data_IF_478821564254
#
_entry.id   IF_478821564254
#
_cell.length_a   1.000
_cell.length_b   1.000
_cell.length_c   1.000
_cell.angle_alpha   90.00
_cell.angle_beta   90.00
_cell.angle_gamma   90.00
#
_symmetry.space_group_name_H-M   'P 1'
#
loop_
_entity.id
_entity.type
_entity.pdbx_description
1 polymer ?
#
# COMPACT_ATOMS: atom_id res chain seq x y z
N UNK A 1 -1.98 -7.47 -10.82
CA UNK A 1 -2.83 -6.21 -11.24
C UNK A 1 -1.98 -5.41 -12.03
N UNK A 2 -2.01 -4.55 -13.58
CA UNK A 2 -0.89 -3.77 -14.23
C UNK A 2 -1.40 -2.26 -13.53
N UNK A 3 -0.99 -1.11 -13.49
CA UNK A 3 -1.39 0.03 -13.41
C UNK A 3 -1.09 1.00 -14.57
N UNK A 4 -1.36 1.94 -15.28
CA UNK A 4 -1.27 2.79 -16.46
C UNK A 4 -1.82 4.39 -15.23
N UNK A 5 -1.15 5.23 -14.94
CA UNK A 5 -1.31 6.27 -14.28
C UNK A 5 -1.78 5.85 -13.11
N UNK A 6 -1.25 5.14 -12.64
CA UNK A 6 -1.64 4.52 -11.26
C UNK A 6 -2.94 4.20 -10.75
N UNK A 7 -3.90 3.89 -11.94
CA UNK A 7 -5.07 3.15 -11.92
C UNK A 7 -4.80 1.84 -12.59
N UNK A 8 -5.73 0.95 -12.18
CA UNK A 8 -6.00 -0.65 -13.14
C UNK A 8 -6.00 -0.56 -14.60
N UNK A 9 -5.48 -1.21 -15.39
CA UNK A 9 -5.65 -1.28 -16.57
C UNK A 9 -7.10 -1.70 -17.18
N UNK A 10 -7.77 -0.98 -17.77
CA UNK A 10 -9.53 -1.84 -17.73
C UNK A 10 -9.08 -2.00 -19.36
N UNK A 11 -9.86 -3.48 -19.80
CA UNK A 11 -9.57 -3.98 -20.78
C UNK A 11 -10.86 -3.77 -21.54
N UNK A 12 -11.09 -3.29 -22.62
CA UNK A 12 -12.41 -2.90 -23.54
C UNK A 12 -12.85 -4.12 -23.58
N UNK A 13 -14.70 -3.72 -23.61
CA UNK A 13 -15.78 -4.73 -23.78
C UNK A 13 -15.35 -5.65 -25.52
N UNK A 14 -15.75 -7.04 -24.90
CA UNK A 14 -15.45 -7.59 -26.11
C UNK A 14 -16.43 -7.01 -27.39
N UNK A 15 -16.22 -6.57 -28.51
CA UNK A 15 -17.19 -6.37 -29.89
C UNK A 15 -18.22 -7.25 -30.23
N UNK A 16 -19.44 -6.74 -30.42
CA UNK A 16 -20.33 -7.36 -31.07
C UNK A 16 -19.82 -7.85 -32.40
N UNK A 17 -19.96 -9.15 -32.41
CA UNK A 17 -19.35 -9.19 -34.23
C UNK A 17 -20.73 -10.15 -34.69
N UNK A 18 -21.74 -9.65 -35.53
CA UNK A 18 -22.93 -10.11 -35.85
C UNK A 18 -22.82 -11.15 -37.23
N UNK A 19 -21.60 -10.97 -37.78
CA UNK A 19 -21.33 -11.98 -38.70
C UNK A 19 -19.93 -12.60 -38.23
N UNK A 20 -20.39 -14.15 -38.42
CA UNK A 20 -19.12 -15.27 -37.77
C UNK A 20 -18.29 -14.99 -39.07
N UNK A 21 -18.63 -14.85 -40.58
CA UNK A 21 -17.30 -14.61 -41.08
C UNK A 21 -16.34 -13.93 -41.14
N UNK A 22 -16.85 -12.78 -40.42
CA UNK A 22 -16.14 -11.39 -40.28
C UNK A 22 -14.31 -11.72 -39.83
N UNK A 23 -13.47 -10.81 -40.57
CA UNK A 23 -11.94 -11.31 -40.26
C UNK A 23 -11.82 -9.97 -38.62
N UNK A 24 -11.61 -10.53 -37.59
CA UNK A 24 -11.04 -9.93 -36.49
C UNK A 24 -9.45 -10.44 -36.12
N UNK A 25 -9.44 -9.10 -35.26
CA UNK A 25 -8.20 -8.86 -35.01
C UNK A 25 -8.00 -9.47 -33.28
N UNK A 26 -6.88 -9.84 -32.65
CA UNK A 26 -7.34 -10.36 -31.10
C UNK A 26 -5.94 -9.95 -30.28
N UNK A 27 -5.73 -9.80 -29.14
CA UNK A 27 -4.80 -9.47 -28.58
C UNK A 27 -4.86 -11.34 -27.21
N UNK A 28 -3.79 -12.32 -27.89
CA UNK A 28 -3.97 -13.35 -27.03
C UNK A 28 -3.90 -13.05 -25.17
N UNK A 29 -3.50 -12.18 -25.25
CA UNK A 29 -3.08 -12.00 -23.43
C UNK A 29 -3.83 -11.08 -22.36
N UNK A 30 -5.19 -10.39 -23.45
CA UNK A 30 -5.83 -9.09 -22.86
C UNK A 30 -7.37 -10.05 -23.17
N UNK A 31 -7.30 -11.09 -24.36
CA UNK A 31 -8.98 -11.37 -24.99
C UNK A 31 -9.60 -10.94 -25.32
N UNK A 32 -8.85 -8.93 -25.76
CA UNK A 32 -9.64 -8.01 -26.58
C UNK A 32 -9.81 -8.54 -28.11
N UNK A 33 -10.66 -8.30 -28.42
CA UNK A 33 -11.32 -8.85 -29.78
C UNK A 33 -11.44 -7.02 -30.23
N UNK A 34 -10.96 -7.13 -31.87
CA UNK A 34 -11.34 -5.89 -32.67
C UNK A 34 -12.04 -6.22 -34.04
N UNK A 35 -12.70 -5.62 -34.04
CA UNK A 35 -13.86 -5.94 -35.85
C UNK A 35 -12.63 -4.94 -36.90
N UNK A 36 -11.87 -3.65 -36.44
CA UNK A 36 -11.08 -2.77 -37.40
C UNK A 36 -9.55 -3.03 -36.37
N UNK A 37 -8.66 -3.12 -38.06
CA UNK A 37 -7.14 -3.18 -37.82
C UNK A 37 -6.44 -1.90 -37.20
N UNK A 38 -7.31 -0.66 -37.64
CA UNK A 38 -6.81 0.81 -37.00
C UNK A 38 -6.92 0.24 -35.30
N UNK A 39 -8.35 0.11 -34.90
CA UNK A 39 -8.15 0.27 -33.27
C UNK A 39 -7.65 -0.92 -32.66
N UNK A 40 -7.27 -2.20 -33.46
CA UNK A 40 -6.13 -2.82 -32.87
C UNK A 40 -4.74 -2.47 -32.57
N UNK A 41 -4.20 -1.32 -34.08
CA UNK A 41 -2.95 -0.64 -33.93
C UNK A 41 -3.09 -0.43 -32.91
N UNK A 42 -3.76 1.28 -32.27
CA UNK A 42 -4.23 2.11 -31.38
C UNK A 42 -4.05 1.21 -30.02
N UNK A 43 -4.69 0.20 -30.10
CA UNK A 43 -4.60 -0.49 -28.90
C UNK A 43 -3.25 -0.98 -28.37
N UNK A 44 -2.32 -1.78 -29.20
CA UNK A 44 -1.24 -2.24 -29.33
C UNK A 44 -0.42 -1.26 -28.87
N UNK A 45 -0.75 0.22 -29.67
CA UNK A 45 0.77 1.21 -29.43
C UNK A 45 0.46 1.23 -28.03
N UNK A 46 -0.54 1.81 -27.45
CA UNK A 46 -1.11 2.14 -25.74
C UNK A 46 -0.07 0.51 -24.86
N UNK A 47 -0.19 -0.73 -25.73
CA UNK A 47 0.08 -1.32 -24.69
C UNK A 47 2.09 -1.63 -24.85
N UNK A 48 2.38 -1.20 -26.25
CA UNK A 48 4.03 -0.76 -25.99
C UNK A 48 4.11 -0.08 -25.55
N UNK A 49 3.74 1.39 -24.85
CA UNK A 49 4.31 2.21 -24.01
C UNK A 49 4.82 1.61 -23.01
N UNK A 50 6.06 2.54 -22.39
CA UNK A 50 6.79 2.19 -21.27
C UNK A 50 6.51 3.25 -20.29
N UNK A 51 5.01 2.65 -19.52
CA UNK A 51 4.13 4.09 -18.85
C UNK A 51 2.99 3.05 -17.53
N UNK A 52 3.69 1.60 -17.72
CA UNK A 52 2.76 0.40 -17.24
C UNK A 52 3.66 0.28 -15.61
N UNK A 53 3.29 0.29 -14.52
CA UNK A 53 3.98 -0.13 -12.97
C UNK A 53 3.00 -1.68 -13.02
N UNK A 54 4.39 -2.31 -12.69
CA UNK A 54 3.58 -3.90 -11.16
C UNK A 54 2.98 -3.09 -10.17
N UNK A 55 1.94 -3.44 -9.91
CA UNK A 55 1.23 -3.61 -8.29
C UNK A 55 2.20 -3.63 -7.40
N UNK A 56 2.94 -5.13 -7.30
CA UNK A 56 3.41 -6.09 -6.28
C UNK A 56 4.66 -5.83 -6.27
N UNK A 57 5.58 -5.94 -7.09
CA UNK A 57 6.64 -5.43 -7.18
C UNK A 57 7.33 -3.88 -7.04
N UNK A 58 5.67 -3.06 -7.83
CA UNK A 58 6.05 -1.55 -7.89
C UNK A 58 7.36 -1.20 -8.89
N UNK A 59 7.94 -1.84 -9.90
CA UNK A 59 8.84 -1.51 -10.91
C UNK A 59 7.47 -1.09 -11.83
N UNK A 60 8.04 0.23 -12.42
CA UNK A 60 7.91 1.43 -12.83
C UNK A 60 8.78 1.50 -14.47
N UNK A 61 7.94 1.67 -15.69
CA UNK A 61 8.04 2.09 -17.10
C UNK A 61 8.75 0.83 -17.61
N UNK A 62 7.77 -0.06 -17.50
CA UNK A 62 7.76 -1.33 -18.18
C UNK A 62 6.15 -0.99 -19.42
N UNK A 63 6.48 -2.17 -20.55
CA UNK A 63 5.37 -2.13 -21.21
C UNK A 63 4.32 -2.75 -20.71
N UNK A 64 3.47 -3.14 -21.20
CA UNK A 64 1.76 -3.51 -20.62
C UNK A 64 2.39 -5.04 -20.28
N UNK A 65 2.73 -5.89 -21.31
CA UNK A 65 3.01 -7.07 -21.43
C UNK A 65 4.35 -7.51 -20.76
N UNK A 66 5.23 -7.28 -20.61
CA UNK A 66 6.34 -6.51 -19.63
C UNK A 66 5.86 -6.94 -17.82
N UNK A 67 5.16 -6.12 -18.07
CA UNK A 67 4.29 -5.39 -15.99
C UNK A 67 3.39 -6.58 -15.88
N UNK A 68 2.58 -7.43 -17.16
CA UNK A 68 1.88 -8.40 -16.81
C UNK A 68 2.63 -9.56 -16.30
N UNK A 69 3.55 -9.88 -17.08
CA UNK A 69 4.80 -11.19 -16.87
C UNK A 69 5.32 -11.08 -15.19
N UNK A 70 5.61 -9.73 -14.89
CA UNK A 70 6.40 -9.13 -13.81
C UNK A 70 5.54 -9.69 -12.70
N UNK A 71 4.44 -9.16 -13.05
CA UNK A 71 2.90 -9.51 -12.10
C UNK A 71 2.39 -10.85 -11.80
N UNK A 72 2.43 -11.76 -12.35
CA UNK A 72 2.64 -13.17 -12.67
C UNK A 72 3.82 -13.68 -11.64
N UNK A 73 5.01 -13.40 -12.48
CA UNK A 73 6.03 -14.04 -11.50
C UNK A 73 6.17 -13.89 -9.96
N UNK A 74 5.94 -12.34 -9.71
CA UNK A 74 6.47 -11.75 -8.11
C UNK A 74 5.13 -12.11 -7.96
N UNK A 75 3.85 -12.36 -8.27
CA UNK A 75 2.78 -12.82 -7.50
C UNK A 75 3.16 -14.26 -6.74
N UNK A 76 3.28 -14.70 -7.45
CA UNK A 76 3.97 -16.67 -7.53
C UNK A 76 5.12 -16.37 -6.41
N UNK A 77 6.34 -15.45 -6.66
CA UNK A 77 6.99 -15.61 -5.97
C UNK A 77 6.70 -14.97 -4.16
N UNK A 78 6.29 -14.22 -4.39
CA UNK A 78 5.04 -13.52 -3.12
C UNK A 78 4.75 -14.86 -2.32
N UNK A 79 3.66 -15.84 -3.07
CA UNK A 79 3.01 -16.74 -2.37
C UNK A 79 3.88 -17.85 -2.45
N UNK A 80 5.01 -18.42 -2.57
CA UNK A 80 5.63 -19.34 -2.22
C UNK A 80 6.42 -18.96 -0.96
N UNK A 81 7.47 -18.05 -1.10
CA UNK A 81 8.21 -17.04 0.03
C UNK A 81 7.09 -16.99 1.28
N UNK A 82 6.21 -16.79 1.37
CA UNK A 82 5.34 -15.84 2.12
C UNK A 82 5.38 -17.19 3.06
N UNK A 83 5.60 -16.91 4.85
CA UNK A 83 5.20 -18.46 5.37
C UNK A 83 3.67 -18.45 5.15
N UNK A 84 3.37 -19.84 5.31
CA UNK A 84 1.73 -20.45 5.15
C UNK A 84 1.02 -19.99 6.42
N UNK A 85 1.49 -20.68 7.67
CA UNK A 85 1.03 -20.11 8.60
C UNK A 85 0.95 -19.03 9.10
N UNK A 86 1.42 -17.87 8.59
CA UNK A 86 1.01 -16.70 8.48
C UNK A 86 0.05 -16.00 7.89
N UNK A 87 -0.55 -16.96 6.53
CA UNK A 87 -1.19 -16.16 5.84
C UNK A 87 -2.60 -15.65 6.45
N UNK A 88 -3.47 -17.16 7.00
CA UNK A 88 -4.46 -16.89 7.34
C UNK A 88 -4.62 -15.71 8.45
N UNK A 89 -3.94 -15.97 9.75
CA UNK A 89 -3.77 -14.94 10.65
C UNK A 89 -3.38 -13.33 10.06
N UNK A 90 -2.85 -13.26 9.52
CA UNK A 90 -2.63 -11.88 8.89
C UNK A 90 -3.22 -11.03 8.27
N UNK A 91 -4.22 -12.09 7.20
CA UNK A 91 -5.23 -11.69 6.60
C UNK A 91 -6.46 -10.93 7.15
N UNK A 92 -6.69 -12.23 8.32
CA UNK A 92 -8.09 -11.68 9.13
C UNK A 92 -7.59 -10.59 10.10
N UNK A 93 -6.26 -10.19 10.82
CA UNK A 93 -5.69 -8.94 11.33
C UNK A 93 -6.17 -7.63 9.97
N UNK A 94 -5.60 -7.91 8.87
CA UNK A 94 -5.59 -6.91 8.15
C UNK A 94 -7.05 -6.77 7.28
N UNK A 95 -8.43 -7.83 7.66
CA UNK A 95 -9.47 -7.71 6.92
C UNK A 95 -10.31 -6.53 8.17
N UNK A 96 -10.97 -5.49 7.29
CA UNK A 96 -11.35 -4.31 8.14
C UNK A 96 -11.04 -3.20 8.76
N UNK A 97 -9.45 -3.52 8.11
CA UNK A 97 -8.72 -2.67 9.08
C UNK A 97 -8.68 -0.80 8.36
N UNK A 98 -8.78 0.12 8.85
CA UNK A 98 -9.38 1.16 7.84
C UNK A 98 -7.64 2.68 8.15
N UNK A 99 -6.94 1.77 7.93
CA UNK A 99 -5.39 2.57 7.83
C UNK A 99 -5.16 2.84 6.67
N UNK A 100 -5.40 4.57 6.36
CA UNK A 100 -5.05 4.85 5.11
C UNK A 100 -3.70 4.81 4.57
N UNK A 101 -2.87 4.48 4.87
CA UNK A 101 -1.54 4.40 4.11
C UNK A 101 -0.76 2.75 4.43
N UNK A 102 -0.85 2.13 2.97
CA UNK A 102 0.02 0.81 3.33
C UNK A 102 1.19 0.73 4.03
N UNK A 103 2.34 1.70 4.39
CA UNK A 103 3.26 1.44 4.80
C UNK A 103 3.44 0.90 6.32
N UNK A 104 2.06 2.03 7.06
CA UNK A 104 1.62 1.88 8.25
C UNK A 104 0.56 0.73 8.88
N UNK A 105 -0.06 0.60 7.94
CA UNK A 105 -0.40 -0.98 7.77
C UNK A 105 0.47 -1.94 8.00
N UNK A 106 1.56 -2.04 7.26
CA UNK A 106 2.68 -2.99 7.23
C UNK A 106 3.36 -2.98 8.56
N UNK A 107 3.36 -1.73 9.14
CA UNK A 107 4.54 -1.46 10.23
C UNK A 107 3.73 -2.02 11.55
N UNK A 108 2.11 -1.92 11.75
CA UNK A 108 1.71 -2.24 12.93
C UNK A 108 1.23 -3.54 12.79
N UNK A 109 1.10 -4.37 11.79
CA UNK A 109 0.79 -6.01 11.60
C UNK A 109 2.07 -6.38 11.77
N UNK A 110 3.54 -6.11 10.77
CA UNK A 110 4.88 -6.12 11.31
C UNK A 110 4.84 -6.09 12.86
N UNK A 111 4.54 -5.32 13.87
CA UNK A 111 4.90 -5.10 14.97
C UNK A 111 4.03 -6.09 15.70
N UNK A 112 3.01 -6.24 15.52
CA UNK A 112 1.82 -7.09 16.08
C UNK A 112 2.70 -8.99 16.06
N UNK A 113 3.15 -9.25 14.58
CA UNK A 113 3.58 -10.35 14.64
C UNK A 113 5.27 -10.99 14.67
N UNK A 114 5.74 -9.99 14.34
CA UNK A 114 7.46 -10.59 15.08
C UNK A 114 7.56 -11.27 16.43
N UNK A 115 7.17 -10.99 17.00
CA UNK A 115 7.40 -12.25 17.95
C UNK A 115 5.87 -12.88 18.76
N UNK A 116 4.82 -12.90 17.19
CA UNK A 116 4.24 -14.66 17.75
C UNK A 116 4.13 -14.86 16.61
N UNK A 117 4.34 -16.95 17.25
CA UNK A 117 4.63 -17.21 16.03
C UNK A 117 3.38 -18.63 16.06
N UNK A 118 2.77 -19.16 15.05
CA UNK A 118 1.62 -20.04 14.67
C UNK A 118 2.35 -21.95 14.41
N UNK A 119 1.70 -22.21 14.43
CA UNK A 119 2.04 -23.76 14.52
C UNK A 119 2.26 -23.82 12.57
N UNK A 120 3.20 -24.86 12.42
CA UNK A 120 3.71 -24.77 10.81
C UNK A 120 4.76 -24.21 11.03
N UNK A 121 5.09 -23.17 11.66
CA UNK A 121 6.45 -21.64 11.04
C UNK A 121 8.08 -22.73 11.89
N UNK A 122 8.70 -22.77 11.37
CA UNK A 122 9.94 -23.03 11.54
C UNK A 122 10.70 -22.00 12.06
N UNK A 123 11.05 -22.18 13.29
CA UNK A 123 12.22 -21.02 14.28
C UNK A 123 13.40 -21.89 15.07
N UNK A 124 14.07 -20.93 15.68
CA UNK A 124 15.42 -21.30 16.56
C UNK A 124 14.81 -20.75 17.74
N UNK A 125 14.85 -22.07 18.57
CA UNK A 125 15.21 -21.94 20.12
C UNK A 125 16.24 -21.82 20.64
N UNK A 126 16.39 -21.21 21.73
CA UNK A 126 17.68 -21.24 22.88
C UNK A 126 17.31 -21.91 23.76
N UNK A 127 17.93 -22.99 24.12
CA UNK A 127 17.83 -24.34 25.23
C UNK A 127 18.41 -23.34 26.33
N UNK A 128 17.88 -23.90 27.69
CA UNK A 128 18.54 -23.62 29.00
C UNK A 128 20.25 -23.59 28.72
N UNK A 129 21.06 -24.77 27.98
CA UNK A 129 22.37 -24.38 28.13
C UNK A 129 23.11 -23.34 27.08
N UNK A 130 22.44 -22.60 26.54
CA UNK A 130 22.53 -21.37 25.42
C UNK A 130 22.76 -22.27 24.09
N UNK A 131 22.38 -23.27 24.01
CA UNK A 131 22.65 -24.21 22.71
C UNK A 131 21.39 -23.96 21.73
N UNK A 132 21.45 -23.54 20.98
CA UNK A 132 20.21 -22.99 19.68
C UNK A 132 19.94 -24.09 18.61
N UNK A 133 18.81 -24.50 18.49
CA UNK A 133 18.31 -25.53 17.78
C UNK A 133 17.26 -25.12 16.63
N UNK A 134 17.17 -25.69 16.07
CA UNK A 134 15.94 -25.48 14.41
C UNK A 134 14.39 -26.39 14.87
N UNK A 135 13.71 -25.87 14.98
CA UNK A 135 12.45 -26.92 14.86
C UNK A 135 10.96 -25.73 14.34
N UNK A 136 10.17 -26.57 14.45
CA UNK A 136 8.76 -26.12 13.97
C UNK A 136 7.75 -26.15 15.46
N UNK A 137 7.37 -24.97 14.76
CA UNK A 137 5.53 -25.27 16.19
C UNK A 137 5.48 -25.86 15.66
N UNK A 138 4.54 -26.24 16.62
CA UNK A 138 3.33 -27.45 16.51
C UNK A 138 2.49 -26.87 17.14
N UNK A 139 2.38 -26.41 18.85
CA UNK A 139 1.38 -26.01 18.99
C UNK A 139 1.53 -24.17 19.72
N UNK A 140 0.72 -23.33 19.56
CA UNK A 140 0.59 -22.11 20.57
C UNK A 140 -0.66 -21.99 21.97
N UNK A 141 -0.23 -22.13 22.66
CA UNK A 141 -1.42 -21.66 23.80
C UNK A 141 -0.91 -20.54 24.67
N UNK A 142 -1.90 -19.23 24.36
CA UNK A 142 -1.51 -18.54 25.08
C UNK A 142 -2.83 -18.40 26.43
N UNK A 143 -1.86 -18.17 27.83
CA UNK A 143 -2.43 -17.73 29.04
C UNK A 143 -3.30 -16.37 29.19
N UNK A 144 -4.56 -16.36 29.67
CA UNK A 144 -4.97 -14.63 30.36
C UNK A 144 -4.33 -14.38 31.23
N UNK A 145 -4.70 -13.37 31.66
CA UNK A 145 -4.08 -12.66 33.10
C UNK A 145 -4.70 -14.06 34.79
N UNK A 146 -3.61 -14.08 35.23
CA UNK A 146 -4.15 -15.00 36.13
C UNK A 146 -4.66 -13.88 37.31
N UNK A 147 -5.21 -14.97 38.53
CA UNK A 147 -4.95 -13.84 39.71
C UNK A 147 -4.29 -14.55 40.43
N UNK A 148 -3.51 -13.96 41.03
CA UNK A 148 -2.11 -14.40 41.77
C UNK A 148 -2.72 -14.31 43.49
N UNK A 149 -2.32 -14.87 44.80
CA UNK A 149 -2.86 -14.94 45.60
C UNK A 149 -2.67 -13.24 46.40
N UNK A 150 -2.05 -13.08 46.18
CA UNK A 150 -1.60 -11.12 46.67
C UNK A 150 -2.79 -10.67 46.22
N UNK A 151 -4.08 -10.84 44.97
CA UNK A 151 -5.11 -10.29 44.11
C UNK A 151 -4.39 -9.90 42.85
N UNK A 152 -2.93 -9.62 42.84
CA UNK A 152 -2.93 -9.04 41.86
C UNK A 152 -2.69 -9.92 40.73
N UNK A 153 -2.91 -9.65 39.29
CA UNK A 153 -2.97 -10.39 38.28
C UNK A 153 -1.52 -10.34 37.07
N UNK A 154 -1.64 -11.37 36.81
CA UNK A 154 -0.45 -12.02 36.00
C UNK A 154 -0.64 -11.17 34.80
N UNK A 155 0.72 -11.12 34.22
CA UNK A 155 0.52 -10.59 32.23
C UNK A 155 0.03 -11.72 31.76
N UNK A 156 -0.37 -11.79 30.82
CA UNK A 156 -0.28 -12.54 29.63
C UNK A 156 0.70 -13.27 29.27
N UNK A 157 0.63 -14.81 29.11
CA UNK A 157 1.82 -15.38 28.89
C UNK A 157 1.57 -16.66 27.89
N UNK A 158 2.36 -16.41 26.41
CA UNK A 158 2.11 -17.59 25.50
C UNK A 158 3.22 -18.43 25.72
N UNK A 159 2.68 -19.48 25.68
CA UNK A 159 3.70 -20.59 24.92
C UNK A 159 3.79 -21.80 24.06
N UNK A 160 5.07 -21.76 23.57
CA UNK A 160 5.42 -22.84 22.22
C UNK A 160 5.17 -23.65 22.48
N UNK A 161 4.69 -25.02 22.09
CA UNK A 161 5.45 -26.58 21.82
C UNK A 161 6.16 -26.85 20.63
N UNK A 162 6.95 -26.69 20.51
CA UNK A 162 8.50 -26.93 19.64
C UNK A 162 8.69 -27.97 19.56
N UNK A 163 8.56 -28.79 18.21
CA UNK A 163 9.54 -29.99 17.92
C UNK A 163 10.65 -29.90 17.35
N UNK A 164 12.21 -30.58 17.98
CA UNK A 164 13.55 -29.76 17.12
C UNK A 164 13.50 -30.82 16.04
N UNK A 165 14.63 -30.07 15.08
CA UNK A 165 14.84 -30.88 14.18
C UNK A 165 15.87 -32.05 14.36
N UNK A 166 17.01 -31.84 15.49
CA UNK A 166 17.74 -32.33 15.59
C UNK A 166 17.96 -33.55 16.49
N UNK A 167 16.54 -33.35 17.87
CA UNK A 167 16.50 -34.60 18.17
C UNK A 167 14.66 -34.17 18.24
N UNK A 168 14.61 -35.95 18.28
CA UNK A 168 12.91 -36.46 17.78
C UNK A 168 12.05 -35.80 19.86
N UNK A 169 12.25 -34.68 19.99
CA UNK A 169 12.13 -34.14 21.30
C UNK A 169 11.02 -33.17 21.22
N UNK A 170 10.50 -32.68 22.22
CA UNK A 170 9.22 -31.76 22.43
C UNK A 170 9.46 -30.94 23.16
N UNK A 171 10.32 -29.44 22.80
CA UNK A 171 10.14 -28.68 23.91
C UNK A 171 9.42 -27.55 24.43
N UNK A 172 8.62 -27.43 25.49
CA UNK A 172 8.09 -26.19 25.61
C UNK A 172 8.59 -24.95 25.90
N UNK A 173 8.70 -23.84 24.87
CA UNK A 173 9.33 -22.44 25.33
C UNK A 173 8.45 -21.80 25.42
N UNK A 174 8.95 -20.35 25.61
CA UNK A 174 8.22 -18.96 26.08
C UNK A 174 8.60 -17.94 24.90
N UNK A 175 8.16 -16.97 24.58
CA UNK A 175 8.42 -15.18 23.79
C UNK A 175 9.88 -15.43 24.09
N UNK A 176 10.61 -15.25 25.15
CA UNK A 176 12.07 -15.26 25.19
C UNK A 176 13.02 -16.11 24.35
N UNK A 177 12.58 -17.13 24.25
CA UNK A 177 13.42 -18.15 23.89
C UNK A 177 13.05 -18.55 22.75
N UNK A 178 12.29 -18.24 21.56
CA UNK A 178 12.02 -18.68 20.28
C UNK A 178 12.14 -17.64 19.77
N UNK A 179 12.65 -17.38 17.86
CA UNK A 179 12.95 -16.48 17.34
C UNK A 179 12.76 -17.19 15.65
N UNK A 180 12.25 -16.29 14.77
CA UNK A 180 12.41 -16.42 13.83
C UNK A 180 13.84 -16.23 13.15
N UNK A 181 14.33 -17.23 11.83
CA UNK A 181 15.61 -17.00 11.14
C UNK A 181 15.31 -15.33 11.04
N UNK A 182 16.51 -14.90 10.34
CA UNK A 182 16.30 -13.52 9.61
C UNK A 182 16.23 -13.53 8.08
N UNK A 183 15.11 -12.91 7.94
CA UNK A 183 15.01 -13.08 6.18
C UNK A 183 13.30 -13.24 6.31
N UNK A 184 13.09 -14.63 6.89
CA UNK A 184 11.59 -15.05 6.40
C UNK A 184 10.54 -14.25 6.77
N UNK A 185 11.06 -13.58 8.08
CA UNK A 185 9.44 -12.37 7.80
C UNK A 185 9.98 -10.88 7.70
N UNK A 186 10.12 -10.64 6.63
CA UNK A 186 10.37 -9.13 6.55
C UNK A 186 9.18 -8.16 6.04
N UNK A 187 9.39 -6.42 6.37
CA UNK A 187 8.28 -5.48 5.93
C UNK A 187 7.60 -5.54 4.79
N UNK A 188 9.49 -5.60 3.84
CA UNK A 188 8.52 -5.72 2.29
C UNK A 188 8.27 -7.23 1.79
N UNK A 189 8.75 -8.57 2.33
CA UNK A 189 7.64 -9.58 1.94
C UNK A 189 5.96 -8.98 2.54
N UNK A 190 5.84 -8.61 3.66
CA UNK A 190 4.45 -8.50 4.01
C UNK A 190 4.01 -8.03 3.41
N UNK A 191 4.59 -6.24 3.05
CA UNK A 191 4.16 -5.35 2.04
C UNK A 191 3.39 -5.85 0.31
N UNK A 192 4.38 -6.68 0.22
CA UNK A 192 4.10 -7.13 -1.12
C UNK A 192 2.93 -8.74 -1.14
N UNK A 193 2.88 -9.08 0.02
CA UNK A 193 2.00 -10.23 0.54
C UNK A 193 0.66 -9.40 0.53
N UNK A 194 0.50 -8.45 1.37
CA UNK A 194 -0.82 -7.36 1.19
C UNK A 194 -1.30 -7.26 -0.15
N UNK A 195 -0.51 -6.26 -0.82
CA UNK A 195 -0.58 -5.92 -2.09
C UNK A 195 -0.85 -7.09 -3.08
N UNK A 196 -1.00 -7.91 -2.49
CA UNK A 196 -1.11 -9.47 -3.80
C UNK A 196 -2.45 -9.87 -3.30
N UNK A 197 -2.86 -9.88 -1.84
CA UNK A 197 -4.01 -10.43 -1.17
C UNK A 197 -5.03 -9.63 -0.84
N UNK A 198 -5.08 -8.39 -0.80
CA UNK A 198 -6.31 -7.39 -0.09
C UNK A 198 -6.29 -5.98 -1.21
N UNK A 199 -7.57 -5.92 -1.24
CA UNK A 199 -8.02 -4.62 -1.87
C UNK A 199 -8.30 -3.37 -1.42
N UNK A 200 -8.36 -2.35 -1.21
CA UNK A 200 -9.22 -0.91 -0.79
C UNK A 200 -9.87 -0.11 -1.48
N UNK A 201 -10.86 0.58 -1.17
CA UNK A 201 -11.44 1.70 -2.32
C UNK A 201 -10.38 3.08 -1.71
N UNK A 202 -10.81 3.76 -2.91
CA UNK A 202 -10.44 4.99 -2.75
C UNK A 202 -11.32 6.17 -2.24
N UNK A 203 -11.31 6.10 -0.96
CA UNK A 203 -12.17 6.54 0.04
C UNK A 203 -11.49 7.19 1.30
N UNK A 204 -11.54 7.89 1.80
CA UNK A 204 -11.50 7.80 3.72
C UNK A 204 -11.72 7.33 4.37
N UNK A 205 -11.64 6.32 4.71
CA UNK A 205 -11.68 5.59 5.85
C UNK A 205 -12.50 4.06 5.27
N UNK A 206 -12.26 3.87 3.88
CA UNK A 206 -12.18 2.72 3.40
C UNK A 206 -11.48 1.71 3.95
N UNK A 207 -11.78 0.69 4.59
CA UNK A 207 -11.58 -0.45 4.87
C UNK A 207 -10.96 -1.75 3.92
N UNK A 208 -9.51 -1.95 4.39
CA UNK A 208 -8.96 -3.19 3.64
C UNK A 208 -9.88 -4.57 3.43
N UNK A 209 -10.01 -5.16 2.28
CA UNK A 209 -10.91 -5.66 1.69
C UNK A 209 -9.82 -7.57 1.18
N UNK A 210 -9.87 -8.36 2.19
CA UNK A 210 -9.15 -9.44 1.42
C UNK A 210 -10.11 -9.77 0.27
N UNK A 211 -9.40 -10.30 -1.52
CA UNK A 211 -9.91 -10.77 -2.16
C UNK A 211 -10.67 -12.12 -1.97
N UNK A 212 -11.46 -12.14 -2.70
CA UNK A 212 -12.43 -13.86 -2.42
C UNK A 212 -11.94 -15.12 -2.86
N UNK A 213 -10.81 -15.05 -3.15
CA UNK A 213 -9.76 -16.05 -3.94
C UNK A 213 -9.20 -16.61 -2.05
N UNK A 214 -8.49 -15.91 -1.63
CA UNK A 214 -7.84 -15.95 -0.11
C UNK A 214 -8.89 -16.10 1.16
N UNK A 215 -9.90 -15.09 0.85
CA UNK A 215 -10.78 -15.42 2.01
C UNK A 215 -11.56 -16.86 1.79
N UNK A 216 -11.84 -17.22 0.87
CA UNK A 216 -12.62 -18.80 0.38
C UNK A 216 -11.44 -19.48 1.21
N UNK A 217 -10.33 -19.56 0.97
CA UNK A 217 -9.03 -20.70 1.08
C UNK A 217 -9.05 -20.38 2.69
N UNK A 218 -8.91 -19.22 3.53
CA UNK A 218 -8.62 -19.06 4.78
C UNK A 218 -10.04 -18.51 5.82
N UNK A 219 -11.19 -19.25 5.03
CA UNK A 219 -12.64 -18.91 5.74
C UNK A 219 -12.70 -17.61 6.69
N UNK A 220 -12.40 -16.25 5.74
CA UNK A 220 -12.24 -15.02 6.09
C UNK A 220 -13.62 -14.25 5.82
N UNK A 221 -14.81 -13.89 6.76
CA UNK A 221 -15.56 -12.95 6.42
C UNK A 221 -15.61 -12.09 5.28
N UNK A 222 -16.13 -11.60 4.73
CA UNK A 222 -16.03 -10.13 3.69
C UNK A 222 -17.24 -9.21 3.70
N UNK A 223 -18.06 -9.81 4.70
CA UNK A 223 -19.13 -9.13 4.72
C UNK A 223 -18.75 -7.64 5.67
N UNK A 224 -18.96 -6.50 4.91
CA UNK A 224 -18.29 -5.17 5.58
C UNK A 224 -19.47 -4.89 6.61
N UNK A 225 -19.04 -4.54 7.73
CA UNK A 225 -20.03 -4.05 8.95
C UNK A 225 -20.37 -3.06 8.62
N UNK A 226 -22.02 -3.06 9.01
CA UNK A 226 -22.33 -1.82 8.32
C UNK A 226 -21.48 -0.26 8.98
N UNK A 227 -21.06 0.06 9.77
CA UNK A 227 -20.37 1.59 10.19
C UNK A 227 -18.83 1.71 9.58
N UNK A 228 -18.25 0.66 8.92
CA UNK A 228 -17.66 1.05 7.63
C UNK A 228 -17.64 0.87 6.45
N UNK A 229 -19.70 0.62 6.02
CA UNK A 229 -19.75 0.81 4.78
C UNK A 229 -19.90 2.36 4.04
N UNK A 230 -19.92 2.76 3.01
CA UNK A 230 -19.22 4.16 2.48
C UNK A 230 -20.65 4.38 2.59
N UNK A 231 -21.95 4.09 2.25
CA UNK A 231 -22.98 4.51 2.38
C UNK A 231 -23.76 5.44 3.69
N UNK A 232 -23.13 4.43 4.90
CA UNK A 232 -23.22 4.82 6.19
C UNK A 232 -22.50 6.17 6.44
N UNK A 233 -20.69 6.15 5.99
CA UNK A 233 -20.20 7.28 6.70
C UNK A 233 -20.38 8.11 5.40
N UNK A 234 -21.04 8.41 4.45
CA UNK A 234 -21.86 9.45 3.65
C UNK A 234 -22.72 10.06 4.20
N UNK A 235 -23.65 9.13 4.90
CA UNK A 235 -24.29 10.01 5.40
C UNK A 235 -24.43 10.40 7.05
N UNK A 236 -23.12 9.93 7.93
CA UNK A 236 -23.00 10.66 8.87
C UNK A 236 -21.63 11.63 8.96
N UNK A 237 -21.46 11.92 7.73
CA UNK A 237 -20.74 13.19 6.91
C UNK A 237 -21.87 14.31 6.89
N UNK A 238 -22.96 13.97 5.61
CA UNK A 238 -23.92 14.54 5.82
C UNK A 238 -24.67 15.26 6.65
N UNK A 239 -24.91 14.30 7.95
CA UNK A 239 -25.68 14.81 9.24
C UNK A 239 -24.84 15.93 9.82
N UNK A 240 -23.60 15.67 9.95
CA UNK A 240 -22.36 16.53 10.76
C UNK A 240 -22.45 17.88 10.29
N UNK A 241 -22.61 18.02 8.55
CA UNK A 241 -22.67 18.95 7.94
C UNK A 241 -23.82 20.03 8.35
N UNK A 242 -25.04 18.96 8.33
CA UNK A 242 -26.24 19.96 8.57
C UNK A 242 -26.71 19.73 9.90
N UNK A 243 -25.83 19.58 11.25
CA UNK A 243 -25.69 19.83 12.38
C UNK A 243 -24.77 21.03 12.66
N UNK A 244 -23.41 21.32 11.76
CA UNK A 244 -22.64 22.56 11.62
C UNK A 244 -23.59 23.74 11.30
N UNK A 245 -23.98 23.56 9.97
CA UNK A 245 -24.84 24.71 9.20
C UNK A 245 -26.03 24.97 10.56
N UNK A 246 -26.71 24.12 11.20
CA UNK A 246 -27.78 24.40 12.48
C UNK A 246 -27.36 25.25 13.62
N UNK A 247 -26.22 24.90 13.79
CA UNK A 247 -25.19 26.13 15.27
C UNK A 247 -24.91 26.97 14.42
N UNK A 248 -24.28 27.03 13.28
CA UNK A 248 -23.72 28.52 12.51
C UNK A 248 -25.03 29.41 12.31
N UNK A 249 -26.14 29.24 12.31
CA UNK A 249 -27.74 29.97 11.99
C UNK A 249 -28.11 29.98 13.45
N UNK A 250 -27.70 29.21 14.71
CA UNK A 250 -28.11 29.70 16.01
C UNK A 250 -27.34 30.67 16.93
N UNK A 251 -25.72 30.95 16.14
CA UNK A 251 -25.15 32.11 16.62
C UNK A 251 -25.13 33.55 16.31
N UNK A 252 -25.99 33.21 14.79
CA UNK A 252 -26.02 34.29 13.76
C UNK A 252 -27.73 35.12 14.29
N UNK A 253 -28.18 34.48 15.42
CA UNK A 253 -29.36 35.07 15.27
C UNK A 253 -29.24 35.64 17.44
N UNK A 254 -28.45 35.77 17.95
CA UNK A 254 -28.02 35.44 19.20
C UNK A 254 -27.21 37.44 19.67
N UNK A 255 -27.48 38.00 18.36
CA UNK A 255 -26.72 39.27 18.77
C UNK A 255 -27.91 40.35 18.62
N UNK A 256 -28.22 41.06 19.56
CA UNK A 256 -29.42 42.27 19.58
C UNK A 256 -29.93 42.96 18.50
N UNK A 257 -31.42 42.77 18.35
CA UNK A 257 -32.03 43.84 17.45
C UNK A 257 -31.95 44.90 18.20
N UNK A 258 -31.14 46.08 17.74
CA UNK A 258 -31.52 47.40 18.20
C UNK A 258 -30.30 48.22 17.39
N UNK A 259 -30.31 47.90 15.80
CA UNK A 259 -30.35 48.85 14.86
C UNK A 259 -29.85 48.83 13.60
N UNK A 260 -31.37 48.72 13.07
CA UNK A 260 -31.42 48.81 11.75
C UNK A 260 -32.22 50.05 10.70
N UNK A 261 -30.92 50.94 10.59
CA UNK A 261 -31.24 52.00 10.07
C UNK A 261 -29.73 52.59 9.40
N UNK A 262 -30.13 52.74 8.20
CA UNK A 262 -29.05 52.58 7.34
C UNK A 262 -28.48 51.86 6.51
N UNK A 263 -29.34 51.63 4.82
CA UNK A 263 -28.75 50.39 3.60
C UNK A 263 -27.29 51.72 3.01
N UNK A 264 -26.76 50.63 3.05
CA UNK A 264 -24.95 50.73 2.03
C UNK A 264 -24.52 49.47 1.48
N UNK A 265 -24.10 49.58 0.37
CA UNK A 265 -23.77 48.03 -0.24
C UNK A 265 -22.98 47.27 0.27
N UNK A 266 -23.34 45.89 -0.04
CA UNK A 266 -22.30 44.49 0.84
C UNK A 266 -21.19 44.91 0.49
N UNK A 267 -20.07 45.03 1.45
CA UNK A 267 -18.90 44.74 1.49
C UNK A 267 -18.47 43.20 1.89
N UNK A 268 -17.67 43.04 0.79
CA UNK A 268 -17.13 41.89 0.93
C UNK A 268 -16.41 41.42 1.97
N UNK A 269 -16.30 39.85 2.89
CA UNK A 269 -15.68 39.97 4.30
C UNK A 269 -14.40 39.86 3.98
N UNK A 270 -13.62 40.75 4.86
CA UNK A 270 -11.98 41.26 4.78
C UNK A 270 -11.39 39.89 5.14
N UNK A 271 -10.53 39.19 4.29
CA UNK A 271 -9.57 38.16 4.90
C UNK A 271 -8.28 38.81 5.67
N UNK A 272 -8.55 37.72 7.11
CA UNK A 272 -7.90 38.23 7.86
C UNK A 272 -6.30 37.52 7.14
N UNK A 273 -5.05 38.38 7.44
CA UNK A 273 -3.98 38.21 6.97
C UNK A 273 -3.35 37.16 7.84
N UNK A 274 -3.20 36.18 7.22
CA UNK A 274 -2.08 34.92 7.93
C UNK A 274 -1.36 35.58 9.29
N UNK A 275 -1.10 34.68 10.09
CA UNK A 275 -0.38 34.88 11.42
C UNK A 275 1.22 34.82 11.14
N UNK A 276 1.62 36.02 10.95
CA UNK A 276 3.16 35.87 10.93
C UNK A 276 3.68 35.26 11.67
N UNK A 277 4.90 34.38 11.24
CA UNK A 277 6.00 33.18 11.71
C UNK A 277 6.70 34.53 12.87
N UNK A 278 7.13 34.62 14.30
CA UNK A 278 8.25 35.50 14.96
C UNK A 278 9.38 34.95 14.50
N UNK A 279 9.99 36.32 14.08
CA UNK A 279 11.19 35.60 13.46
C UNK A 279 12.45 36.23 14.79
N UNK A 280 13.00 35.63 15.50
CA UNK A 280 14.27 36.63 16.45
C UNK A 280 15.02 37.18 16.08
N UNK A 281 15.42 38.36 16.52
CA UNK A 281 15.92 39.11 15.89
C UNK A 281 17.63 39.07 16.19
N UNK A 282 18.54 39.66 15.21
CA UNK A 282 20.03 39.13 15.25
C UNK A 282 20.52 38.76 13.93
N UNK A 283 21.19 39.73 13.37
CA UNK A 283 21.91 40.47 12.96
C UNK A 283 22.76 41.28 11.85
N UNK A 284 22.22 41.98 11.26
CA UNK A 284 22.66 43.24 10.46
C UNK A 284 22.89 42.56 8.83
N UNK A 285 22.70 43.51 7.98
CA UNK A 285 23.09 43.64 6.64
C UNK A 285 22.49 44.17 5.76
N UNK A 286 22.55 45.78 5.67
CA UNK A 286 22.66 46.83 4.04
C UNK A 286 22.14 46.36 2.78
N UNK A 287 20.86 46.90 2.19
CA UNK A 287 20.74 47.40 0.78
C UNK A 287 19.18 47.14 0.24
N UNK A 288 18.81 48.37 0.21
CA UNK A 288 17.51 48.23 -0.53
C UNK A 288 17.61 48.88 -1.98
N UNK A 289 16.96 47.96 -3.03
CA UNK A 289 16.27 48.75 -4.57
C UNK A 289 15.65 47.24 -5.04
N UNK A 290 14.54 47.57 -5.37
CA UNK A 290 13.59 47.77 -6.77
C UNK A 290 13.46 46.84 -7.59
N UNK A 291 12.38 45.76 -7.40
CA UNK A 291 12.12 44.93 -8.55
C UNK A 291 11.47 45.46 -9.79
N UNK A 292 12.07 45.73 -11.06
CA UNK A 292 11.38 45.83 -12.28
C UNK A 292 11.19 44.59 -13.15
N UNK A 293 10.03 44.29 -13.79
CA UNK A 293 9.08 43.46 -14.53
C UNK A 293 10.25 43.80 -15.80
N UNK A 294 10.16 43.16 -16.81
CA UNK A 294 9.71 43.34 -18.41
C UNK A 294 9.14 42.01 -19.12
N UNK A 295 7.94 42.12 -19.78
CA UNK A 295 7.16 41.83 -20.43
C UNK A 295 8.20 41.22 -21.91
N UNK A 296 8.44 40.23 -22.42
CA UNK A 296 8.42 39.78 -23.92
C UNK A 296 9.65 39.20 -24.19
N UNK A 297 9.71 38.17 -24.77
CA UNK A 297 10.27 37.12 -25.66
C UNK A 297 10.72 37.44 -26.37
N UNK A 298 11.84 37.29 -27.47
CA UNK A 298 11.81 35.56 -28.39
C UNK A 298 12.75 34.56 -28.56
N UNK A 299 12.56 33.68 -28.83
CA UNK A 299 13.47 32.71 -29.97
C UNK A 299 14.98 32.83 -30.22
N UNK A 300 15.71 31.20 -30.41
CA UNK A 300 16.28 30.59 -30.79
C UNK A 300 17.95 30.42 -29.76
N UNK A 301 18.70 29.64 -29.31
CA UNK A 301 19.97 29.35 -29.76
C UNK A 301 20.66 28.72 -28.53
N UNK A 302 21.42 27.92 -28.71
CA UNK A 302 22.64 28.07 -28.14
C UNK A 302 23.20 27.11 -26.55
N UNK A 303 23.28 25.87 -26.26
CA UNK A 303 24.21 25.51 -25.31
C UNK A 303 25.81 26.60 -25.59
N UNK A 304 25.74 26.75 -24.16
CA UNK A 304 27.03 26.04 -24.01
C UNK A 304 27.76 25.45 -22.40
N UNK A 305 28.42 24.68 -21.87
CA UNK A 305 29.33 24.43 -20.49
C UNK A 305 28.56 23.19 -20.41
N UNK A 306 29.07 21.97 -20.54
CA UNK A 306 30.77 21.51 -20.25
C UNK A 306 31.03 21.62 -18.58
N UNK A 307 31.25 20.11 -18.36
CA UNK A 307 32.28 19.71 -17.20
C UNK A 307 31.75 18.46 -16.10
N UNK A 308 31.98 17.92 -15.56
CA UNK A 308 33.44 16.90 -16.28
C UNK A 308 32.99 15.27 -15.41
N UNK A 309 34.14 13.72 -15.47
CA UNK A 309 34.25 13.22 -15.07
C UNK A 309 33.28 12.23 -14.45
N UNK A 310 33.03 11.04 -14.97
CA UNK A 310 34.18 9.74 -15.85
C UNK A 310 34.63 8.95 -14.25
N UNK A 311 33.76 8.10 -14.05
CA UNK A 311 33.96 6.52 -13.09
C UNK A 311 33.65 5.72 -13.77
N UNK A 312 34.57 4.83 -14.03
CA UNK A 312 34.35 3.51 -15.34
C UNK A 312 33.55 2.43 -14.42
N UNK A 313 32.63 1.93 -14.82
CA UNK A 313 32.36 0.51 -15.07
C UNK A 313 32.72 -0.26 -16.28
N UNK A 314 34.08 -1.09 -15.55
CA UNK A 314 34.44 -2.47 -16.75
C UNK A 314 32.55 -3.46 -17.32
N UNK A 315 32.72 -3.40 -18.26
CA UNK A 315 31.73 -3.96 -19.42
C UNK A 315 32.63 -5.67 -19.43
N UNK A 316 32.26 -6.48 -19.46
CA UNK A 316 32.50 -8.15 -19.50
C UNK A 316 32.50 -8.39 -20.82
N UNK A 317 33.62 -9.25 -21.97
CA UNK A 317 34.04 -8.91 -23.02
C UNK A 317 32.50 -10.36 -23.64
N UNK A 318 32.08 -10.23 -24.34
CA UNK A 318 31.03 -11.23 -25.30
C UNK A 318 32.21 -11.95 -26.10
N UNK A 319 32.06 -13.42 -26.09
CA UNK A 319 33.43 -14.35 -26.98
C UNK A 319 32.14 -14.55 -27.92
N UNK A 320 32.30 -14.71 -29.25
CA UNK A 320 31.54 -15.01 -30.38
C UNK A 320 31.74 -16.29 -30.46
N UNK A 321 30.72 -17.16 -30.81
CA UNK A 321 30.64 -18.32 -30.87
C UNK A 321 31.41 -19.42 -32.33
N UNK A 322 32.45 -20.15 -32.82
CA UNK A 322 32.56 -21.18 -33.72
C UNK A 322 31.99 -21.98 -34.15
N UNK A 323 31.64 -22.26 -35.47
CA UNK A 323 30.86 -23.23 -35.75
C UNK A 323 31.35 -24.82 -36.29
N UNK A 324 30.50 -25.63 -35.92
CA UNK A 324 31.24 -27.18 -35.81
C UNK A 324 31.54 -27.96 -36.93
N UNK A 325 32.32 -28.85 -37.28
CA UNK A 325 32.96 -29.61 -38.01
C UNK A 325 32.29 -30.06 -39.24
#
# INVERSE_FOLDING_TARGET
MVLFKRKPVRFLPAAEIEDENAEIWHIPQTGEVFSSYESYLDRMDFYKQRRFNDQITGHSGLTFFEALKSELAGGKEVEASFPEALKGPILRKVQFQTVSRLDNLVDQIYDEFKHDYYPGEEVTVTMKGGDRAHGLVRDKTTFGPRALPDGSHSLPTTRYLVDLKDSDEETNVTDEHICRDRGIFTKAMLRSFIKKTVTRDAWNGAPWLVKNEYASQYHIDTRVPPHLRYDNKVMERKQLQAQKRAHMNHETNGHDLTSALHSGPVRLPELKPAPKSKVKPGQHGAGSKGLKWPLNMPVHGGNPFSSPSDYGIQTPIQREPTPPP
#
